data_IF_468822293770
#
_entry.id   IF_468822293770
#
_cell.length_a   1.000
_cell.length_b   1.000
_cell.length_c   1.000
_cell.angle_alpha   90.00
_cell.angle_beta   90.00
_cell.angle_gamma   90.00
#
_symmetry.space_group_name_H-M   'P 1'
#
loop_
_entity.id
_entity.type
_entity.pdbx_description
1 polymer ?
#
# COMPACT_ATOMS: atom_id res chain seq x y z
N UNK A 1 13.48 -7.49 -20.38
CA UNK A 1 13.59 -6.42 -20.09
C UNK A 1 12.44 -6.02 -18.62
N UNK A 2 11.00 -5.67 -19.59
CA UNK A 2 10.04 -5.34 -18.75
C UNK A 2 9.34 -6.78 -17.96
N UNK A 3 9.18 -7.89 -18.78
CA UNK A 3 8.55 -8.90 -18.62
C UNK A 3 9.07 -9.70 -17.16
N UNK A 4 10.73 -9.15 -17.42
CA UNK A 4 11.46 -10.20 -16.00
C UNK A 4 11.50 -9.56 -14.85
N UNK A 5 11.81 -8.22 -14.79
CA UNK A 5 12.18 -7.32 -13.99
C UNK A 5 10.79 -6.38 -13.39
N UNK A 6 9.69 -6.23 -14.00
CA UNK A 6 8.16 -6.14 -13.84
C UNK A 6 7.46 -6.70 -13.29
N UNK A 7 7.08 -7.91 -14.67
CA UNK A 7 6.32 -8.37 -14.67
C UNK A 7 5.87 -10.19 -13.28
N UNK A 8 7.37 -10.63 -13.56
CA UNK A 8 7.41 -11.84 -12.68
C UNK A 8 7.76 -11.26 -11.27
N UNK A 9 8.17 -10.02 -10.48
CA UNK A 9 8.59 -9.49 -9.56
C UNK A 9 7.18 -9.24 -8.73
N UNK A 10 6.58 -8.66 -9.78
CA UNK A 10 5.09 -8.20 -9.57
C UNK A 10 3.66 -9.13 -9.40
N UNK A 11 4.16 -9.96 -9.41
CA UNK A 11 3.02 -11.64 -9.62
C UNK A 11 3.61 -12.51 -8.40
N UNK A 12 5.06 -13.08 -8.16
CA UNK A 12 6.00 -13.75 -7.75
C UNK A 12 5.90 -13.43 -6.19
N UNK A 13 6.69 -11.95 -6.06
CA UNK A 13 6.36 -11.17 -5.09
C UNK A 13 5.48 -11.07 -4.18
N UNK A 14 4.58 -10.35 -4.99
CA UNK A 14 2.69 -9.98 -4.31
C UNK A 14 2.08 -11.75 -3.64
N UNK A 15 2.56 -13.01 -4.40
CA UNK A 15 1.62 -13.73 -3.54
C UNK A 15 2.63 -14.28 -2.26
N UNK A 16 3.98 -13.92 -2.41
CA UNK A 16 4.74 -14.42 -1.56
C UNK A 16 4.52 -13.36 -0.49
N UNK A 17 4.86 -12.65 -0.54
CA UNK A 17 4.99 -11.39 0.58
C UNK A 17 3.43 -11.28 1.69
N UNK A 18 2.37 -10.94 0.72
CA UNK A 18 0.80 -10.18 0.96
C UNK A 18 0.50 -11.89 1.38
N UNK A 19 0.21 -12.92 -0.03
CA UNK A 19 0.01 -13.43 0.57
C UNK A 19 0.12 -15.08 1.48
N UNK A 20 1.61 -15.73 1.69
CA UNK A 20 2.04 -16.48 2.40
C UNK A 20 2.45 -15.95 3.60
N UNK A 21 3.69 -14.97 3.77
CA UNK A 21 4.37 -14.30 4.78
C UNK A 21 3.46 -13.03 5.68
N UNK A 22 2.81 -12.17 4.77
CA UNK A 22 2.27 -11.43 5.86
C UNK A 22 0.90 -12.14 6.15
N UNK A 23 0.06 -12.61 5.54
CA UNK A 23 -0.87 -13.43 6.19
C UNK A 23 -0.45 -14.29 7.68
N UNK A 24 0.34 -14.58 6.84
CA UNK A 24 0.85 -15.80 8.56
C UNK A 24 1.20 -14.93 9.74
N UNK A 25 2.40 -14.44 9.14
CA UNK A 25 2.89 -13.11 10.23
C UNK A 25 1.12 -12.10 10.96
N UNK A 26 0.70 -11.71 10.12
CA UNK A 26 -0.50 -10.95 10.64
C UNK A 26 -1.82 -11.72 11.30
N UNK A 27 -1.89 -12.85 11.15
CA UNK A 27 -2.36 -14.25 11.61
C UNK A 27 -1.84 -14.60 13.03
N UNK A 28 -0.84 -14.60 13.34
CA UNK A 28 0.51 -14.85 14.54
C UNK A 28 0.29 -14.27 15.46
N UNK A 29 0.65 -12.87 15.02
CA UNK A 29 1.66 -11.66 15.54
C UNK A 29 0.83 -10.37 15.62
N UNK A 30 -0.75 -10.53 15.04
CA UNK A 30 -0.77 -9.00 14.84
C UNK A 30 -0.47 -8.24 13.68
N UNK A 31 -1.60 -7.48 13.39
CA UNK A 31 -1.35 -6.53 12.29
C UNK A 31 -0.20 -5.89 12.12
N UNK A 32 0.04 -4.80 12.94
CA UNK A 32 1.24 -4.05 13.09
C UNK A 32 1.92 -4.72 13.02
N UNK A 33 2.61 -5.67 13.32
CA UNK A 33 3.83 -6.84 13.47
C UNK A 33 4.06 -7.45 12.25
N UNK A 34 2.66 -8.04 12.09
CA UNK A 34 2.94 -8.61 10.23
C UNK A 34 3.07 -7.84 9.04
N UNK A 35 2.18 -6.83 9.09
CA UNK A 35 2.97 -6.08 7.67
C UNK A 35 3.82 -5.15 7.65
N UNK A 36 5.10 -4.95 9.08
CA UNK A 36 6.22 -4.59 9.74
C UNK A 36 7.21 -5.59 9.14
N UNK A 37 7.18 -6.59 9.83
CA UNK A 37 7.97 -7.88 9.69
C UNK A 37 7.84 -7.78 7.99
N UNK A 38 6.87 -8.23 7.37
CA UNK A 38 6.66 -8.75 6.09
C UNK A 38 7.25 -7.53 4.97
N UNK A 39 7.41 -6.43 5.28
CA UNK A 39 7.93 -5.31 4.58
C UNK A 39 9.12 -5.05 4.50
N UNK A 40 9.85 -5.52 5.96
CA UNK A 40 11.17 -5.46 5.91
C UNK A 40 11.68 -6.58 5.25
N UNK A 41 11.33 -7.81 5.58
CA UNK A 41 11.58 -9.08 4.43
C UNK A 41 11.38 -8.52 2.92
N UNK A 42 10.45 -7.99 2.35
CA UNK A 42 10.56 -7.83 1.22
C UNK A 42 11.33 -6.41 0.79
N UNK A 43 11.92 -5.55 1.52
CA UNK A 43 12.87 -4.47 1.47
C UNK A 43 14.36 -5.64 1.44
N UNK A 44 14.60 -6.62 2.39
CA UNK A 44 15.64 -7.36 2.54
C UNK A 44 16.21 -8.13 1.76
N UNK A 45 15.55 -8.71 0.76
CA UNK A 45 16.02 -9.38 -0.50
C UNK A 45 16.35 -9.05 -1.84
N UNK A 46 16.48 -7.36 -1.37
CA UNK A 46 17.48 -6.68 -2.68
C UNK A 46 18.49 -6.55 -2.46
N UNK A 47 19.53 -6.71 -1.58
CA UNK A 47 20.49 -7.41 -0.73
C UNK A 47 20.93 -6.04 -0.97
N UNK A 48 20.64 -4.69 -1.58
CA UNK A 48 21.92 -3.73 -1.86
C UNK A 48 21.41 -2.34 -0.42
N UNK A 49 21.88 -2.25 0.61
CA UNK A 49 21.76 -1.44 1.75
C UNK A 49 20.79 0.15 1.14
N UNK A 50 21.30 0.65 0.21
CA UNK A 50 20.77 2.05 -0.31
C UNK A 50 19.05 1.95 -0.95
N UNK A 51 19.11 0.67 -1.56
CA UNK A 51 18.17 0.73 -2.20
C UNK A 51 17.17 -0.04 -1.45
N UNK A 52 17.19 -0.97 -0.36
CA UNK A 52 16.60 -1.38 0.98
C UNK A 52 16.06 -0.48 1.23
N UNK A 53 16.54 0.62 1.55
CA UNK A 53 16.57 1.87 2.37
C UNK A 53 15.00 2.18 1.79
N UNK A 54 15.49 2.71 0.21
CA UNK A 54 14.06 3.46 -0.54
C UNK A 54 12.90 2.29 -0.91
N UNK A 55 13.09 0.84 -0.72
CA UNK A 55 12.44 0.04 -1.24
C UNK A 55 11.18 0.06 -0.24
N UNK A 56 11.91 -0.44 1.31
CA UNK A 56 11.15 -0.51 2.38
C UNK A 56 9.55 0.26 2.25
N UNK A 57 9.47 1.74 2.42
CA UNK A 57 8.24 2.22 2.15
C UNK A 57 7.48 1.81 0.89
N UNK A 58 7.91 1.41 -0.03
CA UNK A 58 7.28 0.46 -1.25
C UNK A 58 6.40 -0.62 -0.68
N UNK A 59 7.34 -1.33 -0.14
CA UNK A 59 6.71 -2.56 0.27
C UNK A 59 5.61 -2.41 1.30
N UNK A 60 5.92 -1.38 2.53
CA UNK A 60 4.76 -1.28 3.54
C UNK A 60 3.30 -0.97 2.71
N UNK A 61 3.74 0.05 1.69
CA UNK A 61 2.47 0.82 1.32
C UNK A 61 1.68 -0.31 0.09
N UNK A 62 1.96 -1.08 -0.46
CA UNK A 62 1.30 -2.18 -1.61
C UNK A 62 0.95 -3.40 -0.09
N UNK A 63 1.72 -3.72 0.78
CA UNK A 63 0.80 -4.12 1.99
C UNK A 63 -0.20 -3.64 2.41
N UNK A 64 -0.17 -2.41 2.43
CA UNK A 64 -1.63 -1.57 3.07
C UNK A 64 -2.78 -1.33 1.63
N UNK A 65 -1.94 -1.00 0.77
CA UNK A 65 -2.81 -1.57 -0.59
C UNK A 65 -3.44 -3.00 -0.50
N UNK A 66 -2.75 -3.91 -0.41
CA UNK A 66 -3.20 -4.75 -0.17
C UNK A 66 -4.71 -5.56 1.03
N UNK A 67 -4.08 -4.61 2.10
CA UNK A 67 -5.45 -4.76 3.32
C UNK A 67 -6.55 -3.96 3.18
N UNK A 68 -6.30 -2.72 2.26
CA UNK A 68 -7.29 -2.01 1.81
C UNK A 68 -8.34 -2.50 0.89
N UNK A 69 -7.90 -2.75 0.05
CA UNK A 69 -8.51 -3.50 -1.40
C UNK A 69 -9.07 -4.94 -1.14
N UNK A 70 -8.25 -5.79 -0.48
CA UNK A 70 -8.27 -7.10 -0.42
C UNK A 70 -8.41 -8.08 -1.90
N UNK A 71 -7.19 -7.39 -2.63
CA UNK A 71 -7.19 -8.21 -3.65
C UNK A 71 -5.66 -8.12 -4.54
N UNK A 72 -4.91 -9.45 -4.88
CA UNK A 72 -3.98 -9.58 -5.10
C UNK A 72 -3.38 -8.50 -6.31
N UNK A 73 -4.99 -8.38 -7.62
CA UNK A 73 -4.40 -7.53 -8.31
C UNK A 73 -4.15 -6.05 -8.54
N UNK A 74 -4.40 -5.52 -6.89
CA UNK A 74 -4.02 -4.20 -6.96
C UNK A 74 -2.66 -3.94 -6.59
N UNK A 75 -1.87 -5.11 -5.35
CA UNK A 75 -0.73 -4.92 -5.40
C UNK A 75 -0.01 -4.77 -6.37
N UNK A 76 -0.07 -5.87 -7.17
CA UNK A 76 0.38 -6.72 -8.64
C UNK A 76 0.21 -5.52 -9.55
N UNK A 77 -0.43 -4.67 -9.44
CA UNK A 77 -0.17 -3.31 -10.96
C UNK A 77 0.52 -2.41 -9.99
N UNK A 78 0.14 -2.13 -8.87
CA UNK A 78 1.07 -0.95 -8.47
C UNK A 78 2.66 -1.74 -8.80
N UNK A 79 2.94 -2.82 -8.30
CA UNK A 79 4.42 -3.29 -7.57
C UNK A 79 5.06 -3.05 -9.60
N UNK A 80 3.74 -3.84 -10.22
CA UNK A 80 4.44 -3.78 -11.88
C UNK A 80 4.61 -2.58 -12.16
N UNK A 81 3.92 -1.23 -12.17
CA UNK A 81 4.10 0.05 -12.49
C UNK A 81 5.26 0.39 -12.41
N UNK A 82 5.89 0.54 -10.55
CA UNK A 82 6.66 0.86 -10.03
C UNK A 82 8.04 0.61 -10.83
N UNK A 83 8.33 -1.39 -10.98
CA UNK A 83 9.08 -1.81 -11.44
C UNK A 83 9.28 -1.59 -12.79
N UNK A 84 8.30 -1.00 -13.84
CA UNK A 84 8.09 -0.57 -15.19
C UNK A 84 8.53 0.87 -15.21
N UNK A 85 7.82 1.68 -14.61
CA UNK A 85 8.86 2.94 -14.50
C UNK A 85 10.34 2.78 -14.14
N UNK A 86 10.51 2.11 -13.42
CA UNK A 86 11.91 2.29 -12.75
C UNK A 86 12.75 1.97 -14.36
N UNK A 87 12.67 0.73 -14.99
CA UNK A 87 13.32 0.58 -16.06
C UNK A 87 12.90 1.30 -17.59
N UNK A 88 11.95 1.99 -17.36
CA UNK A 88 11.51 3.36 -18.36
C UNK A 88 13.17 4.20 -18.15
N UNK A 89 12.57 4.51 -16.66
CA UNK A 89 13.68 5.83 -16.26
C UNK A 89 15.17 5.37 -16.73
N UNK A 90 15.60 4.27 -15.84
CA UNK A 90 16.96 3.65 -16.18
C UNK A 90 17.50 3.29 -18.22
N UNK A 91 16.31 3.19 -19.19
CA UNK A 91 16.08 3.19 -20.49
C UNK A 91 16.50 4.72 -20.86
N UNK A 92 15.65 5.59 -21.06
CA UNK A 92 15.08 6.90 -21.38
C UNK A 92 15.70 7.91 -20.87
N UNK A 93 15.97 7.59 -19.21
CA UNK A 93 16.19 9.03 -18.29
C UNK A 93 16.96 10.02 -18.76
N UNK A 94 17.96 10.62 -18.91
CA UNK A 94 19.08 11.76 -18.97
C UNK A 94 19.93 10.96 -18.70
N UNK A 95 21.24 10.79 -19.37
CA UNK A 95 22.70 10.60 -19.10
C UNK A 95 23.38 11.27 -18.17
N UNK A 96 24.12 10.50 -17.21
CA UNK A 96 24.70 10.94 -16.00
C UNK A 96 24.36 11.35 -14.80
N UNK A 97 22.73 11.05 -14.47
CA UNK A 97 22.01 11.10 -13.66
C UNK A 97 22.80 9.38 -12.58
N UNK A 98 23.67 9.50 -12.26
CA UNK A 98 23.89 8.25 -11.44
C UNK A 98 23.16 8.95 -9.83
N UNK A 99 22.06 8.57 -9.74
CA UNK A 99 20.96 9.14 -8.37
C UNK A 99 21.97 8.81 -7.34
N UNK A 100 22.63 10.01 -6.54
CA UNK A 100 23.54 9.82 -5.74
C UNK A 100 22.68 10.34 -4.51
N UNK A 101 21.99 9.05 -4.24
CA UNK A 101 20.78 8.75 -3.22
C UNK A 101 21.58 8.98 -1.57
N UNK A 102 21.27 10.18 -1.38
CA UNK A 102 21.49 10.68 -0.23
C UNK A 102 20.64 10.09 1.28
N UNK A 103 20.92 8.98 1.92
CA UNK A 103 20.32 8.07 2.71
C UNK A 103 18.76 8.78 3.53
N UNK A 104 19.44 10.00 3.95
CA UNK A 104 18.68 10.98 4.47
C UNK A 104 17.62 11.50 3.64
N UNK A 105 17.64 11.50 2.53
CA UNK A 105 16.74 12.52 1.76
C UNK A 105 15.42 11.39 1.36
N UNK A 106 16.02 10.03 1.13
CA UNK A 106 15.39 8.81 0.96
C UNK A 106 14.36 8.30 1.82
N UNK A 107 15.19 8.61 2.87
CA UNK A 107 14.12 8.39 4.05
C UNK A 107 13.23 9.15 4.43
N UNK A 108 13.20 10.71 4.48
CA UNK A 108 12.24 11.64 3.92
C UNK A 108 11.17 11.36 2.97
N UNK A 109 11.60 11.41 1.92
CA UNK A 109 10.83 11.07 0.72
C UNK A 109 9.80 10.05 0.86
N UNK A 110 10.67 8.97 1.44
CA UNK A 110 9.99 7.59 1.61
C UNK A 110 8.81 7.70 3.04
N UNK A 111 9.14 8.89 4.15
CA UNK A 111 8.05 9.11 5.01
C UNK A 111 7.32 10.05 4.68
N UNK A 112 7.53 10.36 3.39
CA UNK A 112 6.06 11.56 2.68
C UNK A 112 5.60 10.86 2.19
N UNK A 113 6.26 9.98 1.22
CA UNK A 113 4.75 9.23 0.19
C UNK A 113 3.76 8.14 1.20
N UNK A 114 4.80 7.38 2.09
CA UNK A 114 3.68 6.75 3.12
C UNK A 114 2.68 7.47 3.66
N UNK A 115 2.63 8.72 4.36
CA UNK A 115 1.53 9.77 4.33
C UNK A 115 0.37 9.87 3.55
N UNK A 116 1.35 9.74 2.30
CA UNK A 116 0.54 10.23 1.06
C UNK A 116 -0.47 9.01 1.00
N UNK A 117 0.28 8.11 0.90
CA UNK A 117 -0.68 6.53 0.92
C UNK A 117 -1.93 6.45 1.91
N UNK A 118 -0.92 6.54 2.63
CA UNK A 118 -2.53 6.86 3.99
C UNK A 118 -3.38 7.53 4.03
N UNK A 119 -3.34 8.50 3.85
CA UNK A 119 -3.76 10.06 3.43
C UNK A 119 -5.14 9.67 1.94
N UNK A 120 -4.53 8.89 1.16
CA UNK A 120 -5.39 8.32 0.00
C UNK A 120 -6.45 7.12 0.57
N UNK A 121 -5.56 5.94 1.00
CA UNK A 121 -6.58 5.15 0.99
C UNK A 121 -7.23 5.38 2.62
N UNK A 122 -7.58 6.41 3.16
CA UNK A 122 -8.04 7.14 4.45
C UNK A 122 -9.35 7.71 3.75
N UNK A 123 -8.86 8.57 2.61
CA UNK A 123 -9.73 9.34 1.84
C UNK A 123 -10.93 8.49 1.18
N UNK A 124 -10.71 7.28 0.68
CA UNK A 124 -11.06 6.32 -0.16
C UNK A 124 -12.06 5.14 0.56
N UNK A 125 -11.66 4.98 1.99
CA UNK A 125 -12.22 4.02 2.68
C UNK A 125 -13.16 4.02 2.79
N UNK A 126 -14.39 2.83 2.61
CA UNK A 126 -15.36 2.12 2.88
C UNK A 126 -15.85 2.12 4.64
N UNK A 127 -16.67 3.21 4.63
CA UNK A 127 -18.18 3.01 5.77
C UNK A 127 -18.68 2.84 5.55
N UNK A 128 -19.05 1.76 7.26
CA UNK A 128 -20.12 1.30 7.20
C UNK A 128 -21.60 1.97 8.56
N UNK A 129 -22.40 2.78 7.95
CA UNK A 129 -23.49 3.24 8.62
C UNK A 129 -24.61 2.87 9.41
N UNK A 130 -24.92 2.56 10.48
CA UNK A 130 -26.16 1.87 11.27
C UNK A 130 -27.21 2.58 10.61
N UNK A 131 -28.17 1.68 10.52
CA UNK A 131 -29.27 2.45 9.70
C UNK A 131 -30.24 3.33 10.58
N UNK A 132 -30.53 3.35 12.03
CA UNK A 132 -31.09 3.96 12.69
C UNK A 132 -30.46 5.57 13.95
N UNK A 133 -29.21 4.85 13.96
CA UNK A 133 -28.23 6.18 14.68
C UNK A 133 -27.38 7.33 14.18
N UNK A 134 -27.06 6.94 12.90
CA UNK A 134 -26.94 7.63 11.76
C UNK A 134 -24.84 7.41 12.33
N UNK A 135 -24.83 6.86 13.12
CA UNK A 135 -23.34 6.49 13.77
C UNK A 135 -22.34 5.52 12.59
N UNK A 136 -21.28 5.91 12.68
CA UNK A 136 -20.67 5.20 11.56
C UNK A 136 -20.04 3.45 12.30
N UNK A 137 -20.38 2.57 12.01
CA UNK A 137 -20.08 1.15 12.71
C UNK A 137 -18.05 0.90 12.38
N UNK A 138 -17.70 2.09 11.53
CA UNK A 138 -16.16 2.19 11.73
C UNK A 138 -15.32 2.60 13.32
N UNK A 139 -16.67 3.66 13.45
CA UNK A 139 -16.48 4.18 15.21
C UNK A 139 -16.51 3.34 16.51
N UNK A 140 -15.51 3.23 16.42
CA UNK A 140 -15.68 1.96 17.94
C UNK A 140 -16.08 2.57 19.63
N UNK A 141 -16.49 3.99 19.27
CA UNK A 141 -16.91 4.47 20.56
C UNK A 141 -18.56 4.59 20.33
N UNK A 142 -18.77 4.32 19.09
CA UNK A 142 -20.44 4.17 18.72
C UNK A 142 -20.84 2.77 19.30
N UNK A 143 -19.59 1.76 19.42
CA UNK A 143 -20.04 0.46 19.71
C UNK A 143 -20.08 0.29 21.62
N UNK A 144 -20.57 1.09 22.10
CA UNK A 144 -20.91 0.21 23.29
C UNK A 144 -21.60 -0.78 23.67
N UNK A 145 -20.73 -1.58 23.80
CA UNK A 145 -20.92 -3.38 24.58
C UNK A 145 -21.65 -4.09 23.17
N UNK A 146 -21.94 -3.52 21.89
CA UNK A 146 -22.21 -4.90 21.44
C UNK A 146 -21.39 -5.09 19.94
N UNK A 147 -20.31 -6.31 20.16
CA UNK A 147 -19.86 -6.35 18.43
C UNK A 147 -18.81 -5.74 18.40
N UNK A 148 -17.41 -6.53 19.02
CA UNK A 148 -16.13 -5.71 18.54
C UNK A 148 -15.67 -6.07 17.28
N UNK A 149 -15.70 -5.36 16.30
CA UNK A 149 -15.34 -5.99 15.24
C UNK A 149 -13.75 -6.79 15.23
N UNK A 150 -13.31 -7.97 15.06
CA UNK A 150 -11.58 -8.69 14.83
C UNK A 150 -11.18 -7.81 13.81
N UNK A 151 -10.57 -6.34 14.42
CA UNK A 151 -9.55 -6.16 13.97
C UNK A 151 -9.44 -5.97 12.39
N UNK A 152 -10.44 -5.18 11.45
CA UNK A 152 -10.03 -4.97 10.25
C UNK A 152 -10.16 -5.77 9.04
N UNK A 153 -10.58 -7.17 9.40
CA UNK A 153 -10.44 -8.05 7.76
C UNK A 153 -11.86 -9.09 7.59
N UNK A 154 -13.52 -8.34 8.08
CA UNK A 154 -14.24 -9.31 7.71
C UNK A 154 -15.20 -7.65 7.46
N UNK A 155 -16.13 -7.75 6.86
CA UNK A 155 -17.13 -7.14 5.99
C UNK A 155 -18.20 -7.45 7.44
N UNK A 156 -18.91 -6.36 7.73
CA UNK A 156 -20.51 -6.51 8.79
C UNK A 156 -21.07 -7.43 8.49
N UNK A 157 -21.46 -8.10 9.14
CA UNK A 157 -22.43 -9.55 9.27
C UNK A 157 -23.42 -8.83 8.76
N UNK A 158 -23.80 -8.98 7.37
CA UNK A 158 -25.26 -8.87 6.73
C UNK A 158 -26.12 -8.48 7.27
N UNK A 159 -26.13 -9.15 8.29
CA UNK A 159 -27.63 -9.30 9.44
C UNK A 159 -27.85 -8.03 10.14
N UNK A 160 -26.67 -7.07 10.01
CA UNK A 160 -26.59 -6.02 10.36
C UNK A 160 -27.92 -4.55 10.16
N UNK A 161 -27.52 -5.37 8.52
CA UNK A 161 -28.45 -4.37 7.58
C UNK A 161 -27.71 -2.50 7.66
N UNK A 162 -26.55 -2.63 7.49
CA UNK A 162 -25.68 -1.48 7.14
C UNK A 162 -25.65 -1.16 6.26
N UNK A 163 -25.71 0.61 5.98
CA UNK A 163 -25.84 0.62 4.37
C UNK A 163 -23.89 1.11 4.57
N UNK A 164 -23.51 0.19 3.37
CA UNK A 164 -22.30 0.95 2.97
C UNK A 164 -21.89 2.05 2.35
N UNK A 165 -21.39 3.05 2.59
CA UNK A 165 -21.05 3.98 2.50
C UNK A 165 -19.73 4.41 1.74
N UNK A 166 -19.31 4.53 0.61
CA UNK A 166 -17.85 5.22 0.05
C UNK A 166 -17.59 6.53 0.32
N UNK A 167 -16.75 7.10 1.45
CA UNK A 167 -16.53 8.08 1.33
C UNK A 167 -16.10 9.16 0.05
N UNK A 168 -15.56 8.50 -0.74
CA UNK A 168 -15.51 9.01 -1.85
C UNK A 168 -16.85 8.54 -3.10
N UNK A 169 -17.61 9.29 -3.64
CA UNK A 169 -18.36 8.72 -4.58
C UNK A 169 -17.52 8.46 -5.83
N UNK A 170 -16.25 9.00 -5.96
CA UNK A 170 -15.60 8.44 -7.25
C UNK A 170 -14.24 8.27 -6.97
N UNK A 171 -14.63 6.89 -5.52
CA UNK A 171 -13.19 6.03 -5.57
C UNK A 171 -12.25 5.29 -6.39
N UNK A 172 -12.52 4.77 -7.40
CA UNK A 172 -11.61 4.94 -9.02
C UNK A 172 -11.14 5.87 -9.41
N UNK A 173 -11.43 6.80 -9.46
CA UNK A 173 -10.61 8.14 -9.44
C UNK A 173 -9.70 8.66 -8.54
N UNK A 174 -9.93 8.62 -7.16
CA UNK A 174 -9.24 8.87 -6.50
C UNK A 174 -8.12 7.72 -6.37
N UNK A 175 -8.74 6.13 -6.52
CA UNK A 175 -7.05 5.67 -6.03
C UNK A 175 -6.14 6.01 -7.72
N UNK A 176 -6.85 5.84 -8.77
CA UNK A 176 -6.02 6.18 -10.18
C UNK A 176 -5.17 7.42 -9.61
N UNK A 177 -5.80 8.83 -9.27
CA UNK A 177 -5.16 9.74 -8.94
C UNK A 177 -4.15 9.71 -8.13
N UNK A 178 -4.03 8.75 -7.20
CA UNK A 178 -3.55 8.77 -5.91
C UNK A 178 -2.13 7.74 -6.24
N UNK A 179 -2.14 6.72 -7.27
CA UNK A 179 -1.34 6.07 -7.63
C UNK A 179 -0.53 6.82 -8.42
N UNK A 180 -1.76 7.37 -9.36
CA UNK A 180 -0.63 8.24 -9.89
C UNK A 180 0.34 9.47 -9.18
N UNK A 181 -0.45 10.28 -8.28
CA UNK A 181 0.46 11.30 -7.61
C UNK A 181 1.39 10.40 -6.91
N UNK A 182 1.56 9.55 -6.15
CA UNK A 182 2.64 8.21 -5.62
C UNK A 182 3.67 7.76 -6.92
N UNK A 183 2.96 7.55 -7.38
CA UNK A 183 4.63 7.50 -9.01
C UNK A 183 4.63 9.07 -9.26
N UNK A 184 4.37 10.18 -9.55
CA UNK A 184 4.61 11.19 -9.38
C UNK A 184 5.66 11.77 -8.78
N UNK A 185 5.44 11.03 -7.82
CA UNK A 185 6.71 11.87 -6.50
C UNK A 185 7.88 10.63 -6.64
N UNK A 186 7.47 9.57 -7.04
CA UNK A 186 8.93 8.34 -7.37
C UNK A 186 9.40 9.10 -8.59
N UNK A 187 8.81 9.07 -9.17
CA UNK A 187 9.24 10.19 -10.82
C UNK A 187 9.93 11.21 -10.33
N UNK A 188 9.76 12.34 -9.33
CA UNK A 188 10.12 13.56 -9.40
C UNK A 188 11.59 13.18 -8.44
N UNK A 189 11.42 11.76 -7.34
CA UNK A 189 12.40 11.47 -6.90
C UNK A 189 13.80 10.88 -7.31
N UNK A 190 13.24 10.29 -8.68
CA UNK A 190 14.58 9.98 -9.59
C UNK A 190 14.78 11.55 -10.70
N UNK A 191 14.59 12.15 -11.02
CA UNK A 191 14.81 13.19 -11.59
C UNK A 191 15.26 14.25 -10.98
N UNK A 192 14.90 14.48 -9.46
CA UNK A 192 15.65 15.84 -8.60
C UNK A 192 16.77 15.23 -7.71
N UNK A 193 17.59 14.19 -7.77
CA UNK A 193 18.44 13.22 -7.20
C UNK A 193 19.47 13.26 -7.98
#
# INVERSE_FOLDING_TARGET
VLFLIAVMPAVGEEFLFRGIIGRGLINRFGLLFGVTVASLMFAAVHLYPPHVVAILPVGLVIHLVYLNTRSYWMPMLFHFTNNALAVLYLKYGPEGDSVQQNPLWVAFAGGAYVIAALFVLYSIRTRYRLPSEGGDFSDSNSMQNQYVPVMGAEAPPPALGLDRVHTAGNWPIVVAGAAIAVLLAEVALLVWA
#
